data_IF_441839814116
#
_entry.id   IF_441839814116
#
_cell.length_a   1.000
_cell.length_b   1.000
_cell.length_c   1.000
_cell.angle_alpha   90.00
_cell.angle_beta   90.00
_cell.angle_gamma   90.00
#
_symmetry.space_group_name_H-M   'P 1'
#
loop_
_entity.id
_entity.type
_entity.pdbx_description
1 polymer ?
#
# COMPACT_ATOMS: atom_id res chain seq x y z
N UNK A 1 -29.30 -6.13 26.31
CA UNK A 1 -28.34 -5.39 24.94
C UNK A 1 -27.49 -4.30 26.23
N UNK A 2 -26.27 -4.51 26.01
CA UNK A 2 -25.40 -3.94 27.01
C UNK A 2 -25.01 -2.44 26.21
N UNK A 3 -25.64 -0.83 27.06
CA UNK A 3 -25.70 0.39 26.43
C UNK A 3 -25.09 0.62 25.53
N UNK A 4 -25.56 1.05 24.29
CA UNK A 4 -24.64 1.90 22.93
C UNK A 4 -24.54 0.46 21.95
N UNK A 5 -24.74 -0.42 22.41
CA UNK A 5 -24.68 -1.72 21.31
C UNK A 5 -25.65 -1.83 20.18
N UNK A 6 -25.71 -2.27 19.32
CA UNK A 6 -27.20 -2.54 17.89
C UNK A 6 -26.03 -4.20 17.37
N UNK A 7 -27.30 -4.97 17.27
CA UNK A 7 -26.63 -6.32 16.62
C UNK A 7 -25.83 -6.07 15.29
N UNK A 8 -24.91 -6.89 15.12
CA UNK A 8 -24.61 -6.98 13.65
C UNK A 8 -25.29 -7.28 12.84
N UNK A 9 -26.16 -7.95 12.27
CA UNK A 9 -27.03 -8.49 11.95
C UNK A 9 -28.39 -7.05 12.16
N UNK A 10 -29.32 -6.87 11.02
CA UNK A 10 -28.94 -6.40 9.92
C UNK A 10 -28.08 -5.04 9.78
N UNK A 11 -27.48 -4.07 10.62
CA UNK A 11 -27.14 -3.21 10.68
C UNK A 11 -25.73 -2.84 10.21
N UNK A 12 -24.98 -4.07 10.65
CA UNK A 12 -23.10 -4.02 10.19
C UNK A 12 -23.40 -4.80 8.49
N UNK A 13 -24.21 -6.06 8.75
CA UNK A 13 -23.48 -6.90 7.61
C UNK A 13 -24.63 -6.20 6.19
N UNK A 14 -25.36 -5.39 6.50
CA UNK A 14 -25.97 -5.04 5.23
C UNK A 14 -25.59 -3.71 4.56
N UNK A 15 -24.54 -3.10 4.93
CA UNK A 15 -23.61 -1.78 4.51
C UNK A 15 -22.46 -2.61 4.22
N UNK A 16 -22.02 -3.91 4.86
CA UNK A 16 -20.65 -4.45 4.19
C UNK A 16 -21.10 -5.22 3.26
N UNK A 17 -22.39 -5.82 2.47
CA UNK A 17 -22.34 -6.72 1.76
C UNK A 17 -22.89 -5.47 0.43
N UNK A 18 -23.43 -4.63 0.78
CA UNK A 18 -23.53 -3.28 -0.37
C UNK A 18 -21.84 -2.86 -0.95
N UNK A 19 -21.46 -2.56 -0.01
CA UNK A 19 -19.87 -1.64 -0.39
C UNK A 19 -19.31 -3.06 -1.29
N UNK A 20 -19.19 -4.44 -0.42
CA UNK A 20 -18.88 -5.45 -1.50
C UNK A 20 -19.50 -5.91 -2.76
N UNK A 21 -20.25 -5.99 -3.20
CA UNK A 21 -21.04 -6.09 -4.25
C UNK A 21 -20.77 -4.18 -4.90
N UNK A 22 -20.66 -3.42 -4.72
CA UNK A 22 -20.08 -2.39 -5.13
C UNK A 22 -18.73 -2.54 -5.58
N UNK A 23 -17.87 -3.08 -4.87
CA UNK A 23 -16.30 -2.91 -5.43
C UNK A 23 -15.81 -3.84 -6.11
N UNK A 24 -16.95 -5.12 -6.43
CA UNK A 24 -16.95 -6.31 -7.01
C UNK A 24 -17.37 -5.67 -8.10
N UNK A 25 -18.40 -5.10 -8.60
CA UNK A 25 -19.07 -4.10 -9.90
C UNK A 25 -18.14 -3.38 -10.54
N UNK A 26 -17.40 -2.48 -9.60
CA UNK A 26 -16.34 -1.47 -9.97
C UNK A 26 -15.07 -2.37 -10.32
N UNK A 27 -15.05 -3.26 -10.17
CA UNK A 27 -13.32 -4.02 -10.62
C UNK A 27 -13.91 -5.26 -11.61
N UNK A 28 -15.09 -5.36 -11.85
CA UNK A 28 -15.61 -6.25 -12.88
C UNK A 28 -15.69 -5.06 -14.01
N UNK A 29 -15.99 -4.41 -13.65
CA UNK A 29 -16.02 -2.90 -14.82
C UNK A 29 -14.94 -1.98 -15.02
N UNK A 30 -14.21 -2.02 -14.57
CA UNK A 30 -12.73 -1.82 -14.53
C UNK A 30 -12.16 -2.90 -15.70
N UNK A 31 -11.97 -4.04 -15.53
CA UNK A 31 -11.84 -4.97 -16.27
C UNK A 31 -11.91 -5.42 -17.25
N UNK A 32 -13.21 -4.65 -17.56
CA UNK A 32 -13.99 -4.64 -18.95
C UNK A 32 -13.24 -3.89 -19.62
N UNK A 33 -13.61 -2.80 -19.14
CA UNK A 33 -13.16 -1.35 -19.96
C UNK A 33 -11.47 -0.80 -20.34
N UNK A 34 -11.00 -1.68 -19.21
CA UNK A 34 -9.26 -1.09 -19.38
C UNK A 34 -8.67 -2.58 -19.61
N UNK A 35 -7.85 -2.66 -20.35
CA UNK A 35 -7.33 -3.79 -20.91
C UNK A 35 -6.40 -4.06 -19.96
N UNK A 36 -5.67 -5.10 -19.16
CA UNK A 36 -5.00 -5.47 -18.70
C UNK A 36 -3.90 -5.27 -18.92
N UNK A 37 -2.56 -4.02 -18.12
CA UNK A 37 -0.92 -4.49 -18.61
C UNK A 37 -0.19 -4.97 -18.68
N UNK A 38 -0.57 -5.90 -19.43
CA UNK A 38 0.28 -7.40 -19.83
C UNK A 38 1.35 -6.96 -20.83
N UNK A 39 2.71 -7.48 -20.33
CA UNK A 39 3.74 -7.28 -21.01
C UNK A 39 3.67 -8.20 -22.21
N UNK A 40 4.65 -8.42 -23.23
CA UNK A 40 5.09 -9.78 -24.33
C UNK A 40 5.31 -10.75 -23.51
N UNK A 41 5.03 -12.21 -23.95
CA UNK A 41 5.37 -13.33 -23.75
C UNK A 41 7.12 -13.60 -23.03
N UNK A 42 7.19 -13.96 -21.89
CA UNK A 42 8.52 -14.27 -20.75
C UNK A 42 9.57 -15.13 -22.22
N UNK A 43 10.95 -14.67 -22.62
CA UNK A 43 11.97 -14.83 -23.02
C UNK A 43 13.07 -14.79 -22.52
N UNK A 44 13.39 -15.80 -22.59
CA UNK A 44 14.87 -16.69 -21.47
C UNK A 44 16.23 -15.73 -22.35
N UNK A 45 16.36 -15.26 -23.51
CA UNK A 45 16.71 -15.02 -24.48
C UNK A 45 17.03 -13.41 -24.30
N UNK A 46 15.92 -12.73 -23.95
CA UNK A 46 15.56 -11.17 -23.71
C UNK A 46 15.06 -11.16 -22.52
N UNK A 47 15.97 -10.46 -21.77
CA UNK A 47 14.94 -9.38 -20.47
C UNK A 47 14.81 -7.85 -20.70
N UNK A 48 13.64 -7.69 -20.05
CA UNK A 48 12.96 -6.64 -20.60
C UNK A 48 14.01 -4.71 -19.86
N UNK A 49 14.05 -4.00 -20.46
CA UNK A 49 15.28 -2.87 -19.50
C UNK A 49 14.44 -1.06 -19.80
N UNK A 50 13.82 -0.67 -18.31
CA UNK A 50 14.21 -1.30 -17.74
C UNK A 50 12.55 -2.71 -17.53
N UNK A 51 13.21 -3.64 -16.13
CA UNK A 51 12.75 -4.36 -15.62
C UNK A 51 11.98 -3.95 -14.66
N UNK A 52 10.20 -4.03 -14.72
CA UNK A 52 9.74 -3.42 -13.43
C UNK A 52 8.55 -4.53 -12.24
N UNK A 53 8.93 -4.82 -11.35
CA UNK A 53 7.96 -5.54 -10.61
C UNK A 53 6.81 -5.13 -9.99
N UNK A 54 6.05 -5.92 -10.34
CA UNK A 54 4.32 -5.64 -9.62
C UNK A 54 4.10 -4.18 -8.79
N UNK A 55 3.07 -3.82 -9.23
CA UNK A 55 3.30 -2.08 -9.05
C UNK A 55 3.15 -1.89 -7.49
N UNK A 56 2.81 -2.78 -6.69
CA UNK A 56 2.66 -3.00 -4.98
C UNK A 56 3.53 -2.85 -4.74
N UNK A 57 5.10 -3.87 -4.84
CA UNK A 57 6.48 -3.85 -4.80
C UNK A 57 7.16 -2.79 -5.42
N UNK A 58 6.79 -1.82 -6.63
CA UNK A 58 7.49 -0.98 -7.34
C UNK A 58 8.76 -0.28 -6.27
N UNK A 59 7.92 0.38 -5.12
CA UNK A 59 8.93 1.29 -4.03
C UNK A 59 9.69 0.75 -3.64
N UNK A 60 9.67 -0.45 -3.10
CA UNK A 60 10.83 -1.41 -2.69
C UNK A 60 12.31 -1.80 -3.75
N UNK A 61 11.47 -2.06 -4.87
CA UNK A 61 12.50 -2.26 -6.38
C UNK A 61 13.44 -0.54 -6.61
N UNK A 62 12.64 0.47 -5.89
CA UNK A 62 13.29 1.94 -6.57
C UNK A 62 14.15 1.71 -5.26
N UNK A 63 14.00 1.78 -4.15
CA UNK A 63 14.54 1.80 -3.16
C UNK A 63 16.01 0.91 -3.11
N UNK A 64 15.96 -0.25 -3.16
CA UNK A 64 17.41 -1.06 -3.60
C UNK A 64 17.58 -0.21 -4.51
N UNK A 65 17.22 0.00 -5.51
CA UNK A 65 18.15 0.70 -6.89
C UNK A 65 19.59 1.51 -6.58
N UNK A 66 19.22 2.27 -5.27
CA UNK A 66 20.13 3.25 -5.06
C UNK A 66 21.30 2.20 -4.01
N UNK A 67 20.98 1.31 -3.09
CA UNK A 67 21.56 0.57 -2.58
C UNK A 67 20.77 -0.79 -2.24
N UNK A 68 22.06 -1.68 -2.67
CA UNK A 68 21.11 -3.27 -1.77
C UNK A 68 20.89 -3.73 -0.47
N UNK A 69 21.67 -2.37 0.20
CA UNK A 69 21.41 -2.68 1.19
C UNK A 69 19.94 -2.05 1.99
N UNK A 70 19.72 -1.38 1.46
CA UNK A 70 18.44 -0.77 1.60
C UNK A 70 17.14 -1.89 1.90
N UNK A 71 17.24 -2.71 1.14
CA UNK A 71 16.72 -3.99 1.98
C UNK A 71 16.35 -4.28 3.40
N UNK A 72 17.16 -3.82 3.93
CA UNK A 72 17.26 -4.34 5.82
C UNK A 72 16.20 -3.15 6.19
N UNK A 73 16.62 -2.01 5.74
CA UNK A 73 14.89 -0.76 6.42
C UNK A 73 13.70 -1.31 5.86
N UNK A 74 13.44 -2.00 4.71
CA UNK A 74 11.89 -2.67 4.54
C UNK A 74 12.16 -3.92 5.53
N UNK A 75 12.63 -4.64 5.69
CA UNK A 75 12.74 -5.70 6.64
C UNK A 75 12.81 -5.50 7.94
N UNK A 76 13.20 -3.78 8.51
CA UNK A 76 13.32 -3.25 10.02
C UNK A 76 11.98 -2.86 9.81
N UNK A 77 11.38 -2.78 9.27
CA UNK A 77 9.74 -2.21 9.05
C UNK A 77 8.22 -3.33 9.81
N UNK A 78 8.94 -5.00 9.40
CA UNK A 78 8.32 -5.85 9.97
C UNK A 78 8.04 -6.03 11.14
N UNK A 79 9.07 -6.10 12.26
CA UNK A 79 8.89 -6.20 13.45
C UNK A 79 8.27 -4.70 13.98
N UNK A 80 8.74 -3.51 13.48
CA UNK A 80 7.71 -1.99 13.98
C UNK A 80 6.66 -2.47 13.72
N UNK A 81 5.68 -2.93 12.56
CA UNK A 81 4.11 -2.97 12.51
C UNK A 81 3.49 -4.27 13.59
N UNK A 82 4.95 -5.30 13.56
CA UNK A 82 4.18 -6.21 14.35
C UNK A 82 3.82 -5.95 15.58
N UNK A 83 5.13 -5.06 15.87
CA UNK A 83 5.16 -4.94 17.63
C UNK A 83 4.38 -3.36 17.76
N UNK A 84 3.52 -2.92 17.01
CA UNK A 84 2.84 -1.48 16.85
C UNK A 84 1.73 -1.30 17.61
N UNK A 85 0.88 -2.65 18.51
CA UNK A 85 0.07 -2.38 19.44
C UNK A 85 0.63 -2.61 20.22
N UNK A 86 1.95 -2.60 20.70
CA UNK A 86 2.58 -2.69 22.12
C UNK A 86 3.53 -1.11 22.40
N UNK A 87 3.58 -1.00 21.29
CA UNK A 87 4.59 0.73 21.30
C UNK A 87 3.70 1.67 21.68
N UNK A 88 2.55 2.40 21.75
CA UNK A 88 2.44 3.19 22.35
C UNK A 88 1.73 3.26 24.11
N UNK A 89 2.50 4.04 24.69
CA UNK A 89 2.13 4.55 26.01
C UNK A 89 1.00 5.04 26.69
N UNK A 90 -0.26 4.84 25.92
CA UNK A 90 -1.01 5.50 26.29
C UNK A 90 -2.36 4.60 26.85
N UNK A 91 -3.15 5.50 27.31
CA UNK A 91 -4.57 4.30 27.62
C UNK A 91 -5.23 3.96 26.32
N UNK A 92 -5.87 2.43 26.25
CA UNK A 92 -6.51 2.13 25.42
C UNK A 92 -7.83 2.89 24.65
N UNK A 93 -8.10 3.64 23.63
CA UNK A 93 -8.71 4.14 23.04
C UNK A 93 -10.47 3.10 23.83
N UNK A 94 -11.15 3.66 24.00
CA UNK A 94 -12.26 3.30 24.71
C UNK A 94 -13.47 3.24 23.56
N UNK A 95 -13.26 3.65 22.07
CA UNK A 95 -13.32 3.77 20.72
C UNK A 95 -12.82 3.89 19.77
N UNK A 96 -12.74 3.54 18.98
CA UNK A 96 -11.98 3.64 17.71
C UNK A 96 -12.41 5.10 16.58
N UNK A 97 -11.11 5.95 16.69
CA UNK A 97 -11.24 7.13 16.60
C UNK A 97 -10.29 7.12 15.44
N UNK A 98 -10.22 8.45 14.16
CA UNK A 98 -9.88 8.78 13.81
C UNK A 98 -8.18 10.00 14.31
N UNK A 99 -7.09 9.33 13.66
CA UNK A 99 -6.12 10.80 14.57
C UNK A 99 -6.27 11.34 16.15
N UNK A 100 -6.18 9.89 17.18
CA UNK A 100 -6.61 10.51 18.14
C UNK A 100 -5.13 11.10 18.86
N UNK A 101 -5.41 11.90 19.70
CA UNK A 101 -4.24 13.28 20.19
C UNK A 101 -2.87 12.26 20.72
N UNK A 102 -3.12 11.43 21.69
CA UNK A 102 -2.27 10.71 21.79
C UNK A 102 -1.74 9.58 21.28
N UNK A 103 -2.35 9.18 19.89
CA UNK A 103 -0.94 8.44 18.82
C UNK A 103 -0.95 9.31 17.39
N UNK A 104 -0.93 10.80 18.03
CA UNK A 104 -0.82 11.40 16.44
C UNK A 104 0.71 11.06 16.37
N UNK A 105 1.78 10.91 17.04
CA UNK A 105 3.04 10.78 16.53
C UNK A 105 2.89 9.06 15.59
N UNK A 106 2.09 8.22 15.81
CA UNK A 106 1.97 6.84 15.09
C UNK A 106 1.31 7.32 13.97
N UNK A 107 0.04 7.62 14.31
CA UNK A 107 -0.82 8.47 12.42
C UNK A 107 -0.20 8.83 11.60
N UNK A 108 1.00 10.31 12.21
CA UNK A 108 1.52 10.91 11.21
C UNK A 108 3.07 10.06 10.72
N UNK A 109 3.36 9.46 11.54
CA UNK A 109 4.32 8.50 10.84
C UNK A 109 4.19 7.88 10.09
N UNK A 110 2.76 6.87 10.11
CA UNK A 110 2.11 5.93 9.30
C UNK A 110 1.75 6.63 7.52
N UNK A 111 1.23 7.79 7.87
CA UNK A 111 1.25 9.41 6.84
C UNK A 111 2.49 9.47 5.64
N UNK A 112 3.21 9.95 6.46
CA UNK A 112 4.50 9.86 6.31
C UNK A 112 5.08 8.88 5.48
N UNK A 113 5.53 7.76 6.14
CA UNK A 113 5.40 5.92 5.06
C UNK A 113 4.76 5.66 4.01
N UNK A 114 3.37 5.77 4.12
CA UNK A 114 2.36 5.32 2.88
C UNK A 114 2.83 7.09 1.98
N UNK A 115 3.07 8.19 2.25
CA UNK A 115 3.38 9.20 1.59
C UNK A 115 4.81 8.95 0.49
N UNK A 116 5.98 8.43 1.66
CA UNK A 116 7.30 7.98 1.14
C UNK A 116 7.18 6.68 0.12
N UNK A 117 5.92 5.59 0.64
CA UNK A 117 6.01 4.42 -0.48
C UNK A 117 5.22 5.17 -1.53
N UNK A 118 4.36 6.15 -1.44
CA UNK A 118 3.75 6.25 -2.99
C UNK A 118 4.58 6.88 -4.15
N UNK A 119 5.37 8.09 -3.40
CA UNK A 119 6.57 8.71 -3.82
C UNK A 119 7.56 8.20 -4.77
N UNK A 120 7.96 6.89 -3.95
CA UNK A 120 8.99 6.02 -4.69
C UNK A 120 8.12 5.06 -5.59
N UNK A 121 6.66 4.75 -5.36
CA UNK A 121 6.39 4.09 -6.50
C UNK A 121 6.12 4.70 -7.73
N UNK A 122 5.72 6.12 -7.61
CA UNK A 122 5.70 7.42 -8.49
C UNK A 122 6.50 7.76 -9.09
N UNK A 123 7.84 7.38 -8.24
CA UNK A 123 9.96 7.47 -9.35
C UNK A 123 9.82 6.10 -9.75
N UNK A 124 9.58 5.23 -9.30
CA UNK A 124 9.85 4.18 -10.46
C UNK A 124 8.85 3.47 -11.58
N UNK A 125 7.42 4.25 -11.18
CA UNK A 125 6.92 3.65 -12.39
C UNK A 125 6.97 4.82 -13.43
N UNK A 126 6.92 6.01 -12.95
CA UNK A 126 7.29 7.03 -14.16
C UNK A 126 8.51 7.79 -14.38
N UNK A 127 9.46 7.59 -13.68
CA UNK A 127 10.57 9.06 -13.67
C UNK A 127 11.97 7.78 -14.41
N UNK A 128 11.83 6.27 -14.18
CA UNK A 128 13.03 5.36 -14.37
C UNK A 128 12.84 4.98 -15.63
N UNK A 129 13.57 5.01 -16.35
CA UNK A 129 14.35 4.44 -18.23
C UNK A 129 15.23 3.70 -17.76
N UNK A 130 16.15 3.64 -19.03
CA UNK A 130 17.12 2.11 -19.71
C UNK A 130 18.42 2.22 -18.12
N UNK A 131 18.38 1.03 -17.76
CA UNK A 131 19.46 1.06 -17.13
C UNK A 131 18.79 1.69 -16.01
N UNK A 132 17.66 1.52 -15.28
CA UNK A 132 17.12 2.24 -14.15
C UNK A 132 17.77 3.46 -13.59
N UNK A 133 18.13 4.28 -14.89
CA UNK A 133 18.52 5.55 -14.84
C UNK A 133 17.59 6.58 -14.67
N UNK A 134 17.05 7.99 -14.12
CA UNK A 134 16.24 8.58 -14.38
C UNK A 134 16.42 9.26 -15.63
N UNK A 135 15.24 9.19 -16.43
CA UNK A 135 14.60 9.22 -17.44
C UNK A 135 13.01 10.58 -17.19
N UNK A 136 13.60 11.62 -17.20
CA UNK A 136 12.52 12.54 -16.46
C UNK A 136 11.79 12.70 -18.22
N UNK A 137 10.47 12.56 -18.61
CA UNK A 137 9.55 12.89 -19.37
C UNK A 137 9.08 14.07 -19.88
N UNK A 138 10.21 14.50 -19.76
CA UNK A 138 9.99 16.24 -20.78
C UNK A 138 11.45 17.01 -20.74
#
# INVERSE_FOLDING_TARGET
>A
MKRGYVKSSPHFFRPVKISMLLLVAALAGLAWLIPAPLQEQADIARVPNPVKSAWFLLWIQELVSYSKYLIYLVLALTPVFLFLPWLPTGAPAAKASWFPREHRLVALSALALGAAVLALTVVAMFLRGPNWQLAVPF
#
